data_IF_160035096783
#
_entry.id   IF_160035096783
#
_cell.length_a   1.000
_cell.length_b   1.000
_cell.length_c   1.000
_cell.angle_alpha   90.00
_cell.angle_beta   90.00
_cell.angle_gamma   90.00
#
_symmetry.space_group_name_H-M   'P 1'
#
loop_
_entity.id
_entity.type
_entity.pdbx_description
1 polymer ?
#
# COMPACT_ATOMS: atom_id res chain seq x y z
N UNK A 1 -20.20 33.94 -6.84
CA UNK A 1 -19.04 33.58 -7.28
C UNK A 1 -18.20 34.69 -8.13
N UNK A 2 -17.11 34.99 -7.49
CA UNK A 2 -16.17 35.70 -8.27
C UNK A 2 -15.85 35.05 -9.40
N UNK A 3 -15.58 35.42 -10.66
CA UNK A 3 -15.01 35.26 -11.90
C UNK A 3 -13.83 34.20 -11.63
N UNK A 4 -12.61 35.12 -10.80
CA UNK A 4 -11.54 34.10 -10.85
C UNK A 4 -11.21 32.97 -9.70
N UNK A 5 -12.44 33.53 -8.92
CA UNK A 5 -12.72 31.83 -8.27
C UNK A 5 -13.15 30.53 -9.34
N UNK A 6 -13.93 31.00 -10.33
CA UNK A 6 -14.46 30.07 -11.09
C UNK A 6 -13.35 29.30 -12.07
N UNK A 7 -12.33 30.63 -11.95
CA UNK A 7 -11.36 30.33 -12.80
C UNK A 7 -10.29 29.56 -12.16
N UNK A 8 -9.86 29.49 -10.79
CA UNK A 8 -9.08 28.61 -10.01
C UNK A 8 -9.46 27.02 -10.41
N UNK A 9 -10.58 27.33 -9.91
CA UNK A 9 -11.85 26.08 -9.61
C UNK A 9 -11.72 24.83 -10.69
N UNK A 10 -11.90 25.82 -12.32
CA UNK A 10 -11.37 25.36 -13.26
C UNK A 10 -10.16 24.77 -13.78
N UNK A 11 -9.35 25.45 -13.08
CA UNK A 11 -7.49 24.99 -13.46
C UNK A 11 -7.32 24.15 -12.60
N UNK A 12 -7.93 24.08 -11.12
CA UNK A 12 -7.65 23.11 -10.56
C UNK A 12 -8.46 21.39 -10.19
N UNK A 13 -9.27 21.33 -11.21
CA UNK A 13 -10.07 20.12 -11.72
C UNK A 13 -9.43 19.22 -11.68
N UNK A 14 -8.52 18.61 -12.60
CA UNK A 14 -7.79 17.67 -12.74
C UNK A 14 -7.17 17.33 -11.69
N UNK A 15 -6.67 17.83 -10.53
CA UNK A 15 -6.24 17.69 -9.21
C UNK A 15 -7.57 16.89 -8.04
N UNK A 16 -8.86 17.14 -8.55
CA UNK A 16 -9.51 16.49 -7.59
C UNK A 16 -10.29 14.83 -7.80
N UNK A 17 -9.73 14.01 -6.84
CA UNK A 17 -9.78 12.98 -6.91
C UNK A 17 -11.20 12.03 -6.15
N UNK A 18 -12.14 11.60 -6.84
CA UNK A 18 -13.19 11.42 -6.79
C UNK A 18 -13.28 9.38 -6.78
N UNK A 19 -14.19 9.20 -5.98
CA UNK A 19 -14.55 7.68 -6.19
C UNK A 19 -14.20 6.57 -7.13
N UNK A 20 -14.72 6.96 -8.07
CA UNK A 20 -14.24 6.69 -9.63
C UNK A 20 -12.52 6.66 -9.86
N UNK A 21 -12.32 7.86 -10.04
CA UNK A 21 -10.79 7.86 -9.98
C UNK A 21 -9.74 6.41 -9.02
N UNK A 22 -10.39 6.61 -7.34
CA UNK A 22 -10.05 6.22 -6.43
C UNK A 22 -10.10 4.20 -7.35
N UNK A 23 -10.95 4.05 -7.73
CA UNK A 23 -11.55 2.73 -8.33
C UNK A 23 -10.53 2.43 -9.49
N UNK A 24 -10.29 3.51 -9.92
CA UNK A 24 -9.77 3.00 -11.07
C UNK A 24 -7.99 2.88 -10.97
N UNK A 25 -7.70 3.87 -10.05
CA UNK A 25 -6.36 3.47 -9.63
C UNK A 25 -5.73 2.27 -8.58
N UNK A 26 -7.06 1.89 -7.99
CA UNK A 26 -6.88 0.41 -7.14
C UNK A 26 -6.68 -0.66 -8.16
N UNK A 27 -7.46 -1.34 -9.24
CA UNK A 27 -7.38 -1.79 -10.30
C UNK A 27 -6.38 -2.08 -11.08
N UNK A 28 -5.80 -0.72 -11.53
CA UNK A 28 -4.75 -0.32 -12.39
C UNK A 28 -3.34 -1.01 -11.34
N UNK A 29 -3.32 -0.51 -10.35
CA UNK A 29 -2.41 -1.11 -9.08
C UNK A 29 -1.96 -2.21 -9.16
N UNK A 30 -3.40 -3.09 -8.84
CA UNK A 30 -3.73 -4.23 -8.57
C UNK A 30 -3.00 -4.99 -10.07
N UNK A 31 -3.27 -4.83 -10.97
CA UNK A 31 -2.92 -5.65 -12.38
C UNK A 31 -1.53 -5.12 -12.30
N UNK A 32 -0.73 -4.37 -11.94
CA UNK A 32 0.03 -4.16 -12.33
C UNK A 32 1.21 -4.68 -10.87
N UNK A 33 1.00 -5.09 -9.77
CA UNK A 33 1.52 -5.48 -8.82
C UNK A 33 1.19 -7.43 -9.21
N UNK A 34 0.46 -7.71 -9.97
CA UNK A 34 -0.04 -9.12 -10.23
C UNK A 34 0.78 -9.51 -11.44
N UNK A 35 1.34 -7.99 -12.15
CA UNK A 35 1.94 -8.75 -13.96
C UNK A 35 3.66 -8.88 -13.39
N UNK A 36 3.60 -7.27 -11.77
CA UNK A 36 5.19 -7.67 -11.79
C UNK A 36 5.74 -9.01 -10.87
N UNK A 37 4.37 -9.91 -9.94
CA UNK A 37 4.40 -10.80 -9.39
C UNK A 37 4.75 -12.43 -10.69
N UNK A 38 4.09 -12.25 -11.70
CA UNK A 38 4.03 -13.23 -12.79
C UNK A 38 5.23 -13.61 -13.22
N UNK A 39 5.49 -14.93 -13.00
CA UNK A 39 6.66 -15.12 -13.80
C UNK A 39 7.13 -15.05 -14.91
N UNK A 40 6.22 -15.12 -15.93
CA UNK A 40 6.39 -14.42 -17.10
C UNK A 40 6.66 -13.34 -17.66
N UNK A 41 5.59 -12.03 -16.86
CA UNK A 41 5.72 -10.90 -17.05
C UNK A 41 5.98 -9.89 -16.00
N UNK A 42 6.76 -10.87 -15.33
CA UNK A 42 7.77 -10.22 -14.78
C UNK A 42 8.85 -8.89 -15.24
N UNK A 43 9.47 -9.94 -15.99
CA UNK A 43 10.60 -8.76 -16.93
C UNK A 43 10.02 -7.61 -17.76
N UNK A 44 8.55 -7.55 -18.02
CA UNK A 44 8.08 -6.66 -19.20
C UNK A 44 7.75 -5.57 -18.40
N UNK A 45 7.28 -5.78 -16.86
CA UNK A 45 6.78 -5.27 -15.50
C UNK A 45 7.36 -4.11 -15.38
N UNK A 46 6.63 -2.68 -15.66
CA UNK A 46 6.86 -2.01 -14.69
C UNK A 46 7.24 -1.50 -13.58
N UNK A 47 6.23 -2.38 -12.72
CA UNK A 47 6.09 -2.75 -11.00
C UNK A 47 7.23 -3.69 -10.59
N UNK A 48 8.23 -3.86 -10.27
CA UNK A 48 9.01 -5.04 -10.31
C UNK A 48 8.25 -5.65 -8.57
N UNK A 49 7.77 -6.74 -8.44
CA UNK A 49 7.57 -7.13 -6.87
C UNK A 49 8.20 -8.66 -7.12
N UNK A 50 8.18 -8.95 -6.15
CA UNK A 50 9.15 -10.32 -5.14
C UNK A 50 7.86 -10.91 -4.57
N UNK A 51 8.25 -12.76 -5.05
CA UNK A 51 7.63 -13.31 -3.70
C UNK A 51 8.52 -12.94 -2.50
N UNK A 52 7.16 -12.85 -1.31
CA UNK A 52 8.24 -12.44 0.38
C UNK A 52 7.95 -13.96 1.19
N UNK A 53 8.49 -13.88 2.13
CA UNK A 53 8.43 -15.23 3.33
C UNK A 53 7.51 -15.65 3.88
N UNK A 54 6.99 -14.37 3.55
CA UNK A 54 5.45 -14.63 4.60
C UNK A 54 4.32 -15.72 3.76
N UNK A 55 3.76 -16.45 4.60
CA UNK A 55 2.95 -17.84 3.94
C UNK A 55 1.80 -17.78 4.62
N UNK A 56 1.38 -16.78 5.76
CA UNK A 56 0.47 -16.91 6.43
C UNK A 56 0.04 -15.29 7.18
N UNK A 57 -1.29 -15.23 6.69
CA UNK A 57 -1.70 -13.67 7.34
C UNK A 57 -1.86 -13.98 9.11
N UNK A 58 -2.09 -13.11 9.88
CA UNK A 58 -2.27 -13.31 11.37
C UNK A 58 -4.14 -13.40 11.17
N UNK A 59 -4.52 -14.09 12.17
CA UNK A 59 -5.79 -14.50 12.31
C UNK A 59 -6.47 -14.36 13.43
N UNK A 60 -5.76 -12.94 13.90
CA UNK A 60 -6.54 -12.73 15.30
C UNK A 60 -6.69 -13.10 16.84
N UNK A 61 -5.69 -14.83 16.64
CA UNK A 61 -5.50 -15.40 18.01
C UNK A 61 -3.90 -15.45 18.68
N UNK A 62 -3.57 -14.65 17.47
CA UNK A 62 -1.80 -14.18 17.90
C UNK A 62 -1.81 -13.67 19.54
N UNK A 63 -0.61 -14.93 20.01
CA UNK A 63 -0.25 -14.13 21.78
C UNK A 63 0.83 -14.52 22.55
N UNK A 64 1.20 -13.80 23.31
CA UNK A 64 2.48 -13.64 23.46
C UNK A 64 3.04 -12.18 23.01
N UNK A 65 5.18 -13.14 22.90
CA UNK A 65 5.83 -11.77 22.62
C UNK A 65 6.84 -11.94 21.36
N UNK A 66 6.78 -10.89 20.22
CA UNK A 66 7.15 -11.09 19.06
C UNK A 66 8.21 -9.88 19.08
N UNK A 67 9.34 -10.30 18.49
CA UNK A 67 9.89 -9.39 18.18
C UNK A 67 10.13 -8.64 16.33
N UNK A 68 10.19 -7.58 16.29
CA UNK A 68 10.02 -7.42 15.03
C UNK A 68 11.69 -6.27 14.56
N UNK A 69 11.90 -6.41 13.44
CA UNK A 69 13.01 -5.68 12.95
C UNK A 69 12.35 -4.63 11.73
N UNK A 70 12.93 -3.73 11.65
CA UNK A 70 12.45 -2.79 10.35
C UNK A 70 13.62 -1.81 10.10
N UNK A 71 14.11 -2.26 8.82
CA UNK A 71 15.11 -1.76 8.28
C UNK A 71 15.06 -0.75 6.91
N UNK A 72 15.41 0.67 8.08
CA UNK A 72 15.39 1.84 6.52
C UNK A 72 16.71 2.18 6.14
N UNK A 73 16.13 3.19 5.02
CA UNK A 73 17.30 3.89 4.91
C UNK A 73 18.56 4.41 5.37
N UNK A 74 17.92 4.90 6.25
CA UNK A 74 19.11 5.59 7.40
C UNK A 74 18.45 5.08 8.98
N UNK A 75 17.64 4.32 9.41
CA UNK A 75 17.06 3.93 10.34
C UNK A 75 17.36 2.27 10.46
N UNK A 76 17.85 1.67 11.80
CA UNK A 76 17.16 0.60 11.97
C UNK A 76 16.40 0.55 13.26
N UNK A 77 15.36 -0.03 13.50
CA UNK A 77 14.40 -0.33 14.23
C UNK A 77 14.18 -1.51 15.15
N UNK A 78 14.20 -1.86 16.33
CA UNK A 78 13.66 -3.34 16.55
C UNK A 78 12.53 -2.77 17.38
N UNK A 79 11.35 -3.11 17.70
CA UNK A 79 10.58 -3.23 18.51
C UNK A 79 10.11 -4.54 18.99
N UNK A 80 9.82 -4.76 20.29
CA UNK A 80 9.13 -5.70 21.22
C UNK A 80 7.33 -5.75 21.47
N UNK A 81 6.95 -6.28 20.59
CA UNK A 81 5.08 -6.25 20.52
C UNK A 81 4.55 -7.44 21.43
N UNK A 82 3.66 -7.37 22.25
CA UNK A 82 3.35 -7.66 23.35
C UNK A 82 1.73 -8.20 23.18
N UNK A 83 1.25 -9.18 23.01
CA UNK A 83 -0.27 -9.53 21.98
C UNK A 83 -0.61 -10.23 23.68
N UNK A 84 -1.36 -9.51 24.23
CA UNK A 84 -2.44 -10.11 25.00
C UNK A 84 -3.50 -10.88 24.68
N UNK A 85 -3.85 -11.98 25.37
CA UNK A 85 -5.34 -12.85 25.35
C UNK A 85 -6.40 -12.28 24.30
N UNK A 86 -7.22 -12.23 23.31
CA UNK A 86 -7.90 -11.63 22.88
C UNK A 86 -7.46 -10.31 22.00
N UNK A 87 -6.30 -10.21 21.42
CA UNK A 87 -6.09 -9.22 20.72
C UNK A 87 -6.13 -7.72 21.01
N UNK A 88 -5.41 -7.50 22.57
CA UNK A 88 -5.83 -6.80 22.74
C UNK A 88 -4.56 -5.32 23.35
#
# INVERSE_FOLDING_TARGET
MTDTRRQIEDYCRDLVINNDHISLMERKLRSAIERGLGKETHAASTVKCFPTYVRQLPNGQEEGQFLALDLGGTNFRVVLINIAPGGK
#
